data_IF_676115533231
#
_entry.id   IF_676115533231
#
_cell.length_a   1.000
_cell.length_b   1.000
_cell.length_c   1.000
_cell.angle_alpha   90.00
_cell.angle_beta   90.00
_cell.angle_gamma   90.00
#
_symmetry.space_group_name_H-M   'P 1'
#
loop_
_entity.id
_entity.type
_entity.pdbx_description
1 polymer ?
#
# COMPACT_ATOMS: atom_id res chain seq x y z
N UNK A 1 -20.22 -6.67 -6.20
CA UNK A 1 -18.83 -6.97 -4.93
C UNK A 1 -18.29 -5.37 -4.94
N UNK A 2 -18.13 -4.29 -3.63
CA UNK A 2 -17.68 -3.69 -3.68
C UNK A 2 -16.55 -3.47 -2.94
N UNK A 3 -15.44 -3.38 -3.37
CA UNK A 3 -14.15 -3.54 -3.72
C UNK A 3 -14.14 -2.63 -1.78
N UNK A 4 -13.63 -3.78 -0.87
CA UNK A 4 -13.20 -2.81 0.68
C UNK A 4 -14.06 -3.40 1.44
N UNK A 5 -15.11 -4.38 0.66
CA UNK A 5 -16.47 -5.13 2.15
C UNK A 5 -15.79 -5.95 3.04
N UNK A 6 -14.83 -6.60 2.67
CA UNK A 6 -13.89 -7.58 3.12
C UNK A 6 -12.61 -7.07 3.95
N UNK A 7 -12.58 -6.16 4.85
CA UNK A 7 -11.25 -5.74 5.61
C UNK A 7 -11.88 -5.79 6.42
N UNK A 8 -11.90 -6.63 7.37
CA UNK A 8 -12.32 -7.32 9.05
C UNK A 8 -11.51 -6.52 10.14
N UNK A 9 -10.21 -5.97 9.98
CA UNK A 9 -9.05 -5.02 10.40
C UNK A 9 -9.85 -3.81 10.75
N UNK A 10 -10.72 -3.49 9.90
CA UNK A 10 -11.24 -2.19 9.34
C UNK A 10 -12.65 -1.99 9.67
N UNK A 11 -13.16 -3.11 9.33
CA UNK A 11 -15.03 -3.24 9.57
C UNK A 11 -15.24 -2.62 10.65
N UNK A 12 -14.99 -2.97 11.78
CA UNK A 12 -15.43 -2.83 12.48
C UNK A 12 -14.64 -1.91 13.70
N UNK A 13 -13.55 -0.75 12.90
CA UNK A 13 -13.03 0.04 13.90
C UNK A 13 -13.68 1.09 14.21
N UNK A 14 -13.33 1.85 15.58
CA UNK A 14 -14.51 3.15 15.83
C UNK A 14 -14.11 4.17 14.94
N UNK A 15 -12.37 4.28 15.03
CA UNK A 15 -11.88 5.14 13.68
C UNK A 15 -10.66 4.23 12.78
N UNK A 16 -11.57 4.30 11.71
CA UNK A 16 -10.83 3.66 10.41
C UNK A 16 -9.31 4.79 10.17
N UNK A 17 -9.16 5.53 10.32
CA UNK A 17 -8.18 6.52 10.06
C UNK A 17 -6.83 6.46 11.24
N UNK A 18 -7.06 6.15 12.26
CA UNK A 18 -6.59 6.24 13.51
C UNK A 18 -6.23 4.16 13.36
N UNK A 19 -6.86 3.44 13.21
CA UNK A 19 -6.64 2.03 13.08
C UNK A 19 -5.53 1.72 12.09
N UNK A 20 -5.95 2.64 11.03
CA UNK A 20 -5.05 2.04 9.66
C UNK A 20 -3.40 3.15 9.73
N UNK A 21 -3.42 4.18 10.58
CA UNK A 21 -2.57 4.68 10.95
C UNK A 21 -1.46 3.71 11.85
N UNK A 22 -2.29 3.20 12.79
CA UNK A 22 -1.74 1.99 13.74
C UNK A 22 -0.97 1.19 12.91
N UNK A 23 -1.93 0.42 12.23
CA UNK A 23 -1.08 -0.59 11.40
C UNK A 23 -0.41 -0.71 10.58
N UNK A 24 0.00 0.84 9.92
CA UNK A 24 0.94 1.32 9.06
C UNK A 24 2.96 1.69 9.99
N UNK A 25 2.22 2.00 11.21
CA UNK A 25 3.05 2.58 11.83
C UNK A 25 4.12 1.25 12.14
N UNK A 26 3.50 -0.01 12.50
CA UNK A 26 4.19 -0.99 12.56
C UNK A 26 4.57 -2.02 11.31
N UNK A 27 4.04 -1.83 10.33
CA UNK A 27 4.07 -2.31 9.17
C UNK A 27 5.73 -1.84 7.75
N UNK A 28 5.13 -0.02 8.35
CA UNK A 28 6.69 0.25 7.52
C UNK A 28 7.73 -0.15 7.76
N UNK A 29 8.10 -0.26 8.52
CA UNK A 29 9.85 -0.69 8.59
C UNK A 29 9.96 -2.11 8.27
N UNK A 30 8.48 -2.95 8.40
CA UNK A 30 8.85 -4.28 8.03
C UNK A 30 8.34 -4.46 6.22
N UNK A 31 7.62 -3.32 5.50
CA UNK A 31 7.94 -3.05 4.53
C UNK A 31 9.10 -2.76 3.43
N UNK A 32 9.68 -2.06 4.11
CA UNK A 32 10.75 -1.24 4.16
C UNK A 32 12.03 -2.02 4.15
N UNK A 33 12.07 -3.34 4.61
CA UNK A 33 13.17 -3.91 4.67
C UNK A 33 13.23 -5.40 3.63
N UNK A 34 11.83 -5.62 2.95
CA UNK A 34 12.13 -6.55 2.04
C UNK A 34 11.91 -6.31 1.11
N UNK A 35 11.55 -4.96 0.74
CA UNK A 35 11.59 -4.10 -0.88
C UNK A 35 12.76 -4.06 -1.13
N UNK A 36 12.83 -4.48 -2.61
CA UNK A 36 14.38 -3.54 -3.34
C UNK A 36 13.81 -2.33 -3.69
N UNK A 37 12.48 -2.25 -4.01
CA UNK A 37 12.08 -0.79 -4.33
C UNK A 37 10.51 -0.14 -3.82
N UNK A 38 10.87 0.91 -3.90
CA UNK A 38 9.21 1.32 -3.14
C UNK A 38 8.75 2.58 -4.37
N UNK A 39 7.60 2.47 -5.22
CA UNK A 39 6.57 3.40 -5.47
C UNK A 39 5.58 4.10 -5.08
N UNK A 40 5.72 5.57 -5.40
CA UNK A 40 4.53 6.27 -4.72
C UNK A 40 3.34 6.24 -5.35
N UNK A 41 2.06 5.61 -5.01
CA UNK A 41 1.04 5.42 -5.48
C UNK A 41 -0.23 6.23 -5.67
N UNK A 42 -0.05 7.34 -4.62
CA UNK A 42 -1.26 8.30 -4.07
C UNK A 42 -1.50 9.62 -5.51
N UNK A 43 -2.71 9.48 -5.90
CA UNK A 43 -3.58 10.23 -7.23
C UNK A 43 -3.07 9.57 -7.92
N UNK A 44 -1.82 8.67 -8.44
CA UNK A 44 -1.63 8.01 -9.87
C UNK A 44 -2.48 7.30 -10.10
N UNK A 45 -2.88 7.41 -11.61
CA UNK A 45 -3.41 5.87 -12.47
C UNK A 45 -2.48 4.81 -12.52
N UNK A 46 -2.92 3.61 -12.12
CA UNK A 46 -2.50 2.45 -11.98
C UNK A 46 -1.97 2.29 -13.23
N UNK A 47 -1.77 2.51 -14.65
CA UNK A 47 -0.97 2.33 -15.74
C UNK A 47 0.57 3.08 -15.30
N UNK A 48 0.41 4.23 -14.93
CA UNK A 48 1.67 4.59 -14.51
C UNK A 48 2.17 4.39 -13.57
N UNK A 49 1.92 3.91 -12.07
CA UNK A 49 2.54 3.05 -11.29
C UNK A 49 3.03 1.93 -12.12
N UNK A 50 2.20 0.95 -12.85
CA UNK A 50 2.78 -0.46 -13.23
C UNK A 50 3.64 0.28 -14.05
N UNK A 51 4.15 1.19 -14.94
CA UNK A 51 5.29 1.34 -15.55
C UNK A 51 6.64 1.86 -15.28
N UNK A 52 6.15 2.01 -14.18
CA UNK A 52 7.38 2.79 -13.41
C UNK A 52 8.03 1.27 -12.53
N UNK A 53 6.97 0.16 -11.92
CA UNK A 53 7.35 -0.89 -11.54
C UNK A 53 8.43 -1.76 -12.98
N UNK A 54 7.99 -1.60 -13.82
CA UNK A 54 8.45 -2.56 -15.22
C UNK A 54 9.82 -1.47 -15.48
N UNK A 55 9.83 -0.13 -15.34
CA UNK A 55 11.18 0.49 -15.22
C UNK A 55 11.85 0.19 -14.41
N UNK A 56 12.25 0.22 -13.33
CA UNK A 56 12.92 -0.52 -11.39
C UNK A 56 13.51 -2.07 -12.62
N UNK A 57 12.17 -3.28 -12.31
CA UNK A 57 12.32 -4.70 -12.45
C UNK A 57 13.71 -5.09 -14.41
N UNK A 58 13.57 -3.85 -15.20
CA UNK A 58 14.14 -3.69 -16.43
C UNK A 58 16.03 -3.23 -16.18
N UNK A 59 15.59 -1.98 -15.57
CA UNK A 59 17.36 -1.89 -14.11
C UNK A 59 17.75 -2.66 -14.06
N UNK A 60 17.79 -3.69 -13.38
CA UNK A 60 18.58 -4.77 -12.38
C UNK A 60 18.76 -5.87 -13.18
#
# INVERSE_FOLDING_TARGET
>A
MRQGENRPLLTNAPDVGARLAELMSHRAPLYAEVAAFSVRTDGRRVRDVVHEILGHLRGH
#
